data_IF_183336539743
#
_entry.id   IF_183336539743
#
_cell.length_a   1.000
_cell.length_b   1.000
_cell.length_c   1.000
_cell.angle_alpha   90.00
_cell.angle_beta   90.00
_cell.angle_gamma   90.00
#
_symmetry.space_group_name_H-M   'P 1'
#
loop_
_entity.id
_entity.type
_entity.pdbx_description
1 polymer ?
#
# COMPACT_ATOMS: atom_id res chain seq x y z
N UNK A 1 0.72 -24.60 -6.41
CA UNK A 1 0.24 -23.25 -7.25
C UNK A 1 0.69 -24.02 -8.42
N UNK A 2 0.01 -23.37 -9.66
CA UNK A 2 0.79 -23.55 -11.10
C UNK A 2 1.14 -21.64 -10.91
N UNK A 3 2.70 -22.41 -12.00
CA UNK A 3 3.66 -20.97 -12.36
C UNK A 3 2.39 -20.12 -13.32
N UNK A 4 2.06 -20.52 -14.42
CA UNK A 4 0.74 -19.98 -15.00
C UNK A 4 -0.18 -18.90 -14.15
N UNK A 5 -0.75 -19.58 -13.04
CA UNK A 5 -1.34 -19.09 -11.98
C UNK A 5 -0.73 -17.95 -11.20
N UNK A 6 0.60 -18.09 -10.91
CA UNK A 6 1.25 -17.10 -9.77
C UNK A 6 1.61 -16.06 -10.91
N UNK A 7 2.01 -16.13 -12.51
CA UNK A 7 2.42 -15.28 -13.41
C UNK A 7 1.24 -14.19 -13.35
N UNK A 8 -0.26 -14.81 -13.34
CA UNK A 8 -1.35 -14.23 -13.80
C UNK A 8 -1.65 -12.87 -12.60
N UNK A 9 -1.45 -13.69 -11.40
CA UNK A 9 -1.17 -12.75 -10.46
C UNK A 9 0.04 -11.93 -10.54
N UNK A 10 0.75 -12.03 -10.62
CA UNK A 10 1.71 -11.04 -10.84
C UNK A 10 1.49 -9.86 -11.87
N UNK A 11 1.27 -10.46 -12.82
CA UNK A 11 1.19 -9.54 -13.73
C UNK A 11 -0.05 -8.09 -13.66
N UNK A 12 -1.49 -9.21 -12.98
CA UNK A 12 -2.29 -8.31 -12.72
C UNK A 12 -2.03 -7.26 -11.26
N UNK A 13 -1.03 -7.27 -10.59
CA UNK A 13 -0.33 -6.74 -9.46
C UNK A 13 0.11 -5.60 -9.83
N UNK A 14 1.18 -5.87 -11.01
CA UNK A 14 1.83 -4.72 -11.27
C UNK A 14 1.18 -3.87 -12.29
N UNK A 15 -0.01 -4.60 -13.12
CA UNK A 15 -0.68 -3.50 -13.38
C UNK A 15 -1.40 -2.71 -12.97
N UNK A 16 -2.02 -3.33 -11.86
CA UNK A 16 -2.87 -2.08 -10.63
C UNK A 16 -1.96 -1.64 -9.82
N UNK A 17 -0.62 -1.51 -9.90
CA UNK A 17 0.23 -0.88 -9.11
C UNK A 17 0.25 0.58 -9.55
N UNK A 18 0.92 0.42 -11.20
CA UNK A 18 1.00 1.32 -12.33
C UNK A 18 -0.72 2.19 -11.92
N UNK A 19 -1.50 1.18 -12.09
CA UNK A 19 -2.72 2.49 -12.48
C UNK A 19 -3.06 3.33 -10.94
N UNK A 20 -2.88 2.84 -9.99
CA UNK A 20 -3.34 3.82 -8.71
C UNK A 20 -1.95 4.76 -8.82
N UNK A 21 -0.59 4.29 -8.65
CA UNK A 21 0.25 5.30 -8.02
C UNK A 21 0.62 6.28 -9.21
N UNK A 22 0.85 5.71 -10.40
CA UNK A 22 1.06 6.48 -12.01
C UNK A 22 -0.40 7.80 -11.60
N UNK A 23 -1.40 7.40 -10.99
CA UNK A 23 -2.62 8.32 -11.75
C UNK A 23 -2.44 9.27 -10.41
N UNK A 24 -2.07 8.57 -8.77
CA UNK A 24 -1.99 9.80 -7.65
C UNK A 24 -0.56 10.24 -8.16
N UNK A 25 0.41 10.22 -8.67
CA UNK A 25 1.40 10.83 -9.36
C UNK A 25 0.89 12.03 -9.95
N UNK A 26 -0.04 11.54 -11.38
CA UNK A 26 -0.29 12.77 -12.09
C UNK A 26 -1.48 13.98 -11.05
N UNK A 27 -2.24 13.27 -9.84
CA UNK A 27 -2.87 14.16 -9.58
C UNK A 27 -2.13 15.43 -8.35
N UNK A 28 -0.49 15.31 -8.58
CA UNK A 28 0.39 16.11 -7.77
C UNK A 28 1.23 16.76 -8.38
N UNK A 29 0.64 16.62 -9.76
CA UNK A 29 1.93 16.91 -11.26
C UNK A 29 2.34 18.85 -11.28
N UNK A 30 1.77 19.18 -10.50
CA UNK A 30 2.13 20.71 -10.66
C UNK A 30 2.97 20.46 -9.20
N UNK A 31 3.74 20.64 -9.24
CA UNK A 31 4.87 20.69 -7.62
C UNK A 31 4.09 20.26 -6.43
N UNK A 32 3.35 19.42 -6.10
CA UNK A 32 2.74 18.98 -5.01
C UNK A 32 3.64 17.77 -4.57
N UNK A 33 3.63 18.10 -3.09
CA UNK A 33 4.60 16.81 -2.47
C UNK A 33 3.26 15.34 -2.70
N UNK A 34 3.81 14.56 -3.09
CA UNK A 34 2.36 12.81 -3.48
C UNK A 34 2.55 12.96 -2.01
N UNK A 35 3.74 12.93 -0.32
CA UNK A 35 3.98 12.73 0.64
C UNK A 35 2.67 13.60 1.54
N UNK A 36 2.27 14.97 0.88
CA UNK A 36 1.40 15.79 1.01
C UNK A 36 0.21 15.36 2.65
N UNK A 37 0.06 14.33 2.67
CA UNK A 37 -1.24 13.89 3.51
C UNK A 37 -0.43 13.36 4.29
N UNK A 38 0.78 12.72 4.46
CA UNK A 38 1.11 12.19 5.80
C UNK A 38 2.42 12.96 6.52
N UNK A 39 2.62 14.18 5.55
CA UNK A 39 3.32 15.14 6.00
C UNK A 39 2.29 16.11 7.21
N UNK A 40 1.28 16.28 6.59
CA UNK A 40 0.07 16.98 7.43
C UNK A 40 -0.46 15.95 8.53
N UNK A 41 -0.83 15.00 8.73
CA UNK A 41 -1.07 13.81 9.70
C UNK A 41 -0.14 13.44 10.43
N UNK A 42 1.05 14.07 10.30
CA UNK A 42 2.31 13.66 10.97
C UNK A 42 2.02 15.39 12.16
N UNK A 43 2.10 16.16 11.22
CA UNK A 43 2.11 17.40 12.00
C UNK A 43 0.72 17.34 13.17
N UNK A 44 -0.29 17.32 12.73
CA UNK A 44 -1.67 16.56 13.45
C UNK A 44 -1.74 15.49 14.41
N UNK A 45 -0.10 14.76 14.43
CA UNK A 45 0.29 13.44 15.44
C UNK A 45 1.43 13.66 16.43
N UNK A 46 1.55 14.70 15.73
CA UNK A 46 3.22 15.14 16.57
C UNK A 46 4.27 13.88 16.47
N UNK A 47 4.21 13.47 15.07
CA UNK A 47 5.23 12.82 14.37
C UNK A 47 5.76 12.80 13.32
N UNK A 48 6.57 12.03 12.57
CA UNK A 48 7.06 11.85 11.03
C UNK A 48 6.33 11.53 10.17
N UNK A 49 6.34 12.00 9.04
CA UNK A 49 5.38 11.07 7.76
C UNK A 49 5.04 9.86 8.04
N UNK A 50 6.51 9.18 7.87
CA UNK A 50 6.79 7.78 7.47
C UNK A 50 5.81 7.16 8.78
N UNK A 51 5.84 7.60 9.93
CA UNK A 51 5.01 7.02 11.46
C UNK A 51 3.60 7.54 10.90
N UNK A 52 3.29 8.65 10.66
CA UNK A 52 2.02 8.70 9.74
C UNK A 52 1.76 7.73 9.30
N UNK A 53 2.47 7.52 7.75
CA UNK A 53 1.99 6.32 7.40
C UNK A 53 1.36 4.95 7.44
N UNK A 54 2.95 4.35 8.40
CA UNK A 54 2.25 3.60 9.15
C UNK A 54 0.97 2.98 10.35
N UNK A 55 0.72 4.07 10.61
CA UNK A 55 -0.40 4.54 11.26
C UNK A 55 -1.77 3.83 10.51
N UNK A 56 -1.63 4.65 9.23
CA UNK A 56 -3.37 4.15 8.28
C UNK A 56 -2.67 2.97 7.33
N UNK A 57 -1.83 2.69 7.79
CA UNK A 57 -1.13 1.32 6.85
C UNK A 57 -1.81 0.22 8.18
N UNK A 58 -1.96 0.27 9.65
CA UNK A 58 -2.07 -0.67 10.65
C UNK A 58 -3.65 -1.28 10.46
N UNK A 59 -4.68 -0.52 9.75
CA UNK A 59 -6.18 -0.98 9.85
C UNK A 59 -5.99 -1.89 8.63
N UNK A 60 -5.20 -1.60 7.32
CA UNK A 60 -5.57 -2.31 5.89
C UNK A 60 -4.35 -3.95 6.64
N UNK A 61 -3.27 -3.89 6.93
CA UNK A 61 -3.14 -5.33 7.93
C UNK A 61 -3.75 -6.09 8.54
N UNK A 62 -4.49 -5.04 9.68
CA UNK A 62 -5.54 -6.29 10.74
C UNK A 62 -6.27 -6.75 9.53
N UNK A 63 -6.73 -5.86 8.59
CA UNK A 63 -7.48 -6.73 7.74
C UNK A 63 -7.44 -7.54 6.95
N UNK A 64 -6.07 -7.49 6.65
CA UNK A 64 -5.13 -8.88 5.92
C UNK A 64 -4.64 -9.89 7.01
N UNK A 65 -4.49 -9.64 8.52
CA UNK A 65 -4.23 -10.56 9.38
C UNK A 65 -5.90 -11.44 9.21
N UNK A 66 -7.17 -10.37 9.43
CA UNK A 66 -8.24 -11.31 9.59
C UNK A 66 -8.54 -12.21 8.57
N UNK A 67 -8.31 -12.42 7.34
CA UNK A 67 -8.30 -12.97 5.98
C UNK A 67 -7.06 -14.38 6.49
N UNK A 68 -6.25 -14.01 7.24
CA UNK A 68 -5.25 -14.93 7.28
C UNK A 68 -5.67 -15.92 8.24
N UNK A 69 -6.70 -15.86 9.20
CA UNK A 69 -6.68 -16.28 10.65
C UNK A 69 -8.12 -17.24 10.03
N UNK A 70 -9.23 -15.94 9.13
CA UNK A 70 -10.35 -17.19 8.53
C UNK A 70 -9.71 -18.14 8.00
N UNK A 71 -8.71 -18.59 7.02
CA UNK A 71 -8.05 -19.68 6.58
C UNK A 71 -7.90 -20.33 7.01
N UNK A 72 -7.13 -19.87 8.67
CA UNK A 72 -6.75 -20.79 9.38
C UNK A 72 -8.05 -22.32 10.14
N UNK A 73 -9.00 -20.89 10.08
CA UNK A 73 -10.47 -21.74 10.59
C UNK A 73 -11.40 -22.68 9.18
N UNK A 74 -10.67 -22.54 7.87
CA UNK A 74 -11.38 -23.12 7.10
C UNK A 74 -12.18 -22.19 6.50
N UNK A 75 -11.89 -21.29 6.37
CA UNK A 75 -12.74 -19.83 5.70
C UNK A 75 -12.03 -19.25 4.87
N UNK A 76 -11.48 -19.58 3.79
CA UNK A 76 -11.15 -19.16 2.60
C UNK A 76 -11.59 -17.32 2.64
N UNK A 77 -11.32 -16.31 1.89
CA UNK A 77 -11.48 -15.13 1.73
C UNK A 77 -12.63 -14.95 0.60
N UNK A 78 -13.15 -14.35 0.55
CA UNK A 78 -14.89 -13.82 0.30
C UNK A 78 -15.24 -13.70 -1.05
N UNK A 79 -13.97 -13.27 -1.66
CA UNK A 79 -14.06 -13.17 -3.16
C UNK A 79 -12.06 -12.55 -3.63
N UNK A 80 -11.95 -12.84 -4.83
CA UNK A 80 -10.47 -12.46 -5.21
C UNK A 80 -10.43 -10.44 -5.48
N UNK A 81 -11.75 -10.42 -5.64
CA UNK A 81 -11.28 -8.68 -5.57
C UNK A 81 -11.24 -8.22 -4.19
N UNK A 82 -11.70 -8.64 -2.85
CA UNK A 82 -11.67 -8.67 -1.89
C UNK A 82 -9.86 -8.40 -1.50
N UNK A 83 -9.09 -9.28 -1.48
CA UNK A 83 -8.01 -9.66 -1.46
C UNK A 83 -7.01 -8.92 -2.45
N UNK A 84 -8.17 -8.96 -3.59
CA UNK A 84 -6.74 -7.76 -4.47
C UNK A 84 -6.65 -6.08 -4.01
N UNK A 85 -8.03 -5.66 -2.94
CA UNK A 85 -8.28 -4.31 -2.45
C UNK A 85 -7.31 -4.35 -1.06
N UNK A 86 -8.07 -5.68 -0.37
CA UNK A 86 -7.01 -5.21 1.05
C UNK A 86 -5.33 -5.73 0.77
N UNK A 87 -4.93 -6.56 -0.23
CA UNK A 87 -3.22 -6.79 -0.50
C UNK A 87 -2.67 -5.18 -1.15
N UNK A 88 -3.46 -4.95 -2.29
CA UNK A 88 -3.05 -3.08 -2.75
C UNK A 88 -3.06 -2.29 -1.84
N UNK A 89 -3.46 -1.82 -0.91
CA UNK A 89 -3.73 -0.95 -0.11
C UNK A 89 -2.26 -1.23 0.82
N UNK A 90 -1.68 -2.54 0.99
CA UNK A 90 -0.34 -2.50 2.15
C UNK A 90 1.06 -2.93 0.83
N UNK A 91 0.43 -2.98 -0.13
CA UNK A 91 1.92 -3.12 -1.08
C UNK A 91 2.07 -1.66 -1.83
N UNK A 92 0.80 -1.08 -1.69
CA UNK A 92 0.77 0.61 -2.29
C UNK A 92 1.22 1.96 -1.36
N UNK A 93 1.24 1.47 -0.19
CA UNK A 93 1.49 2.14 1.10
C UNK A 93 2.98 1.43 1.32
N UNK A 94 3.24 0.20 1.37
CA UNK A 94 4.82 -0.32 1.24
C UNK A 94 5.70 0.45 0.06
N UNK A 95 5.50 0.80 -1.11
CA UNK A 95 6.22 1.79 -2.04
C UNK A 95 6.39 2.81 -1.64
N UNK A 96 5.33 3.62 -1.33
CA UNK A 96 5.19 4.90 -0.62
C UNK A 96 6.80 5.03 0.68
N UNK A 97 6.16 4.25 0.98
CA UNK A 97 7.20 4.25 2.54
C UNK A 97 8.87 3.71 1.91
N UNK A 98 8.75 3.42 0.72
CA UNK A 98 10.14 2.72 0.23
C UNK A 98 10.62 4.56 -0.36
N UNK A 99 9.75 4.92 -0.70
CA UNK A 99 10.41 6.49 -1.54
C UNK A 99 10.32 7.15 -0.22
N UNK A 100 9.77 7.47 0.60
CA UNK A 100 10.20 8.05 1.51
C UNK A 100 11.73 7.88 2.46
N UNK A 101 11.80 6.27 2.70
CA UNK A 101 13.18 6.47 3.40
C UNK A 101 14.25 6.38 2.48
N UNK A 102 14.10 6.42 1.54
CA UNK A 102 15.33 6.78 0.27
C UNK A 102 15.58 7.91 0.02
N UNK A 103 14.64 8.57 0.01
CA UNK A 103 14.71 10.26 -0.11
C UNK A 103 15.63 10.94 1.53
N UNK A 104 15.13 10.35 2.50
CA UNK A 104 15.95 10.99 3.41
C UNK A 104 17.27 10.45 3.33
N UNK A 105 17.73 9.37 2.79
CA UNK A 105 18.92 8.80 2.65
C UNK A 105 19.52 9.68 1.41
N UNK A 106 19.31 9.76 0.02
CA UNK A 106 19.59 11.33 -0.45
C UNK A 106 19.11 12.22 -0.70
N UNK A 107 18.59 12.59 0.26
CA UNK A 107 18.88 14.45 0.41
C UNK A 107 19.45 14.65 1.67
N UNK A 108 20.56 13.96 1.75
CA UNK A 108 21.08 14.59 3.44
C UNK A 108 22.14 15.61 2.47
#
# INVERSE_FOLDING_TARGET
MRKDYFNNVLGNRLDKIQEVLVKKNEEYANDQNIMHNFVEAGKLLNTTPEKALIYFMTKHIVSVMDMVHGVGEGLPPKSVAMVDEKMGDIINYSILLEAMLKERVTTK
#
